data_IF_020118077152
#
_entry.id   IF_020118077152
#
_cell.length_a   1.000
_cell.length_b   1.000
_cell.length_c   1.000
_cell.angle_alpha   90.00
_cell.angle_beta   90.00
_cell.angle_gamma   90.00
#
_symmetry.space_group_name_H-M   'P 1'
#
loop_
_entity.id
_entity.type
_entity.pdbx_description
1 polymer ?
#
# COMPACT_ATOMS: atom_id res chain seq x y z
N UNK A 1 14.39 4.12 0.69
CA UNK A 1 13.60 3.72 -1.03
C UNK A 1 13.76 4.61 -1.84
N UNK A 2 14.19 3.80 -2.94
CA UNK A 2 13.63 4.66 -4.56
C UNK A 2 12.28 4.72 -4.41
N UNK A 3 11.82 5.94 -4.84
CA UNK A 3 10.46 6.18 -5.21
C UNK A 3 9.93 6.40 -6.91
N UNK A 4 9.31 5.76 -7.59
CA UNK A 4 8.70 6.07 -8.62
C UNK A 4 7.56 6.43 -8.69
N UNK A 5 7.16 7.79 -9.58
CA UNK A 5 5.97 8.09 -9.36
C UNK A 5 4.84 8.23 -10.91
N UNK A 6 3.96 7.36 -11.06
CA UNK A 6 2.85 8.19 -11.32
C UNK A 6 1.89 8.99 -11.82
N UNK A 7 2.26 10.19 -12.14
CA UNK A 7 0.64 11.47 -11.68
C UNK A 7 -0.89 10.70 -12.35
N UNK A 8 -1.32 11.03 -12.07
CA UNK A 8 -2.98 10.93 -12.89
C UNK A 8 -3.49 12.03 -12.14
N UNK A 9 -4.15 13.05 -13.47
CA UNK A 9 -5.28 14.11 -13.33
C UNK A 9 -4.64 15.15 -12.06
N UNK A 10 -2.95 15.27 -12.51
CA UNK A 10 -2.59 16.19 -11.30
C UNK A 10 -2.43 16.44 -10.35
N UNK A 11 -2.66 15.01 -9.72
CA UNK A 11 -2.32 14.22 -8.44
C UNK A 11 -1.58 14.81 -7.53
N UNK A 12 -0.08 14.84 -8.57
CA UNK A 12 1.27 15.37 -7.55
C UNK A 12 0.86 17.03 -7.74
N UNK A 13 0.51 17.38 -8.37
CA UNK A 13 0.86 19.30 -8.25
C UNK A 13 -0.01 19.57 -7.53
N UNK A 14 -1.04 18.54 -7.19
CA UNK A 14 -2.05 18.81 -5.86
C UNK A 14 -1.60 18.73 -4.50
N UNK A 15 -1.05 17.48 -4.64
CA UNK A 15 -0.04 17.14 -3.14
C UNK A 15 0.89 17.88 -2.94
N UNK A 16 2.20 18.11 -3.89
CA UNK A 16 3.19 19.43 -3.47
C UNK A 16 2.52 20.30 -2.82
N UNK A 17 1.59 20.88 -2.46
CA UNK A 17 1.37 21.81 -1.94
C UNK A 17 0.96 21.57 -0.23
N UNK A 18 0.76 20.08 0.29
CA UNK A 18 0.23 19.84 0.79
C UNK A 18 1.15 19.55 2.29
N UNK A 19 0.83 19.82 3.54
CA UNK A 19 2.32 19.77 4.33
C UNK A 19 1.62 17.99 4.91
N UNK A 20 0.71 17.29 4.83
CA UNK A 20 0.26 16.05 5.60
C UNK A 20 1.64 15.15 3.59
N UNK A 21 1.19 15.31 2.96
CA UNK A 21 1.93 14.71 1.61
C UNK A 21 3.55 14.62 1.61
N UNK A 22 3.92 15.42 2.21
CA UNK A 22 5.80 15.98 2.39
C UNK A 22 5.73 15.09 3.53
N UNK A 23 5.08 14.61 4.46
CA UNK A 23 5.21 13.70 6.05
C UNK A 23 5.23 12.64 5.15
N UNK A 24 4.10 12.09 4.12
CA UNK A 24 3.63 11.15 3.80
C UNK A 24 5.17 10.43 3.34
N UNK A 25 5.43 11.75 1.67
CA UNK A 25 6.71 11.83 1.12
C UNK A 25 7.54 11.05 2.16
N UNK A 26 8.25 12.18 3.31
CA UNK A 26 9.28 11.39 3.71
C UNK A 26 9.38 10.14 4.16
N UNK A 27 8.24 10.28 4.95
CA UNK A 27 8.02 8.46 5.62
C UNK A 27 8.06 7.77 4.49
N UNK A 28 7.90 7.46 3.22
CA UNK A 28 8.12 7.07 2.00
C UNK A 28 9.56 6.55 1.89
N UNK A 29 10.00 7.95 1.43
CA UNK A 29 11.12 8.07 0.82
C UNK A 29 12.22 7.43 1.76
N UNK A 30 12.23 7.64 3.46
CA UNK A 30 13.05 7.19 4.33
C UNK A 30 13.33 5.76 4.89
N UNK A 31 12.49 5.02 3.76
CA UNK A 31 12.31 3.51 4.64
C UNK A 31 13.24 3.14 3.99
N UNK A 32 14.19 2.19 4.79
CA UNK A 32 15.35 1.53 4.69
C UNK A 32 15.29 -0.07 4.43
N UNK A 33 16.00 -1.04 4.10
CA UNK A 33 15.77 -2.21 3.86
C UNK A 33 15.76 -2.51 5.03
N UNK A 34 16.51 -2.26 5.95
CA UNK A 34 16.81 -2.27 7.62
C UNK A 34 15.55 -2.69 8.49
N UNK A 35 14.51 -1.25 7.48
CA UNK A 35 12.83 -1.64 8.61
C UNK A 35 11.95 -2.42 8.47
N UNK A 36 12.13 -2.78 6.83
CA UNK A 36 11.62 -3.74 6.05
C UNK A 36 11.84 -5.25 7.42
N UNK A 37 12.79 -5.64 6.83
CA UNK A 37 13.85 -6.80 7.81
C UNK A 37 13.72 -6.91 9.40
N UNK A 38 13.70 -5.39 10.38
CA UNK A 38 13.10 -5.29 11.34
C UNK A 38 11.83 -5.74 11.57
N UNK A 39 10.92 -5.19 10.91
CA UNK A 39 9.70 -5.88 10.72
C UNK A 39 9.00 -7.20 10.53
N UNK A 40 9.59 -7.74 9.54
CA UNK A 40 9.78 -8.94 9.57
C UNK A 40 9.88 -10.14 10.62
N UNK A 41 11.07 -9.67 11.38
CA UNK A 41 12.13 -10.78 12.19
C UNK A 41 10.91 -10.03 13.56
N UNK A 42 10.62 -8.85 13.69
CA UNK A 42 9.52 -9.17 15.38
C UNK A 42 8.38 -9.61 15.16
N UNK A 43 7.74 -10.50 14.23
CA UNK A 43 6.90 -11.34 14.10
C UNK A 43 7.32 -12.49 14.92
N UNK A 44 8.68 -13.18 15.21
CA UNK A 44 9.62 -13.89 15.71
C UNK A 44 9.16 -13.51 16.92
N UNK A 45 9.38 -12.58 17.54
CA UNK A 45 9.68 -12.09 18.54
C UNK A 45 8.28 -11.69 19.29
N UNK A 46 7.52 -11.60 18.48
CA UNK A 46 5.93 -11.29 19.27
C UNK A 46 5.30 -12.72 19.28
N UNK A 47 6.33 -13.62 18.94
CA UNK A 47 5.76 -15.22 19.06
C UNK A 47 4.56 -15.84 18.33
N UNK A 48 4.47 -14.58 17.03
CA UNK A 48 3.29 -14.80 16.03
C UNK A 48 4.14 -15.61 14.69
N UNK A 49 3.02 -16.27 13.70
CA UNK A 49 3.67 -16.75 12.60
C UNK A 49 4.06 -15.78 11.91
N UNK A 50 5.28 -16.19 11.31
CA UNK A 50 6.43 -15.43 10.59
C UNK A 50 5.68 -15.32 9.03
N UNK A 51 5.40 -14.05 8.36
CA UNK A 51 4.56 -14.43 7.19
C UNK A 51 5.68 -14.87 6.03
N UNK A 52 5.21 -15.29 4.93
CA UNK A 52 5.90 -16.01 4.10
C UNK A 52 7.35 -14.97 3.47
N UNK A 53 6.04 -13.61 2.15
CA UNK A 53 6.68 -12.58 1.58
C UNK A 53 6.95 -11.05 2.58
N UNK A 54 7.47 -10.55 1.92
CA UNK A 54 7.59 -8.86 2.72
C UNK A 54 6.60 -7.89 2.79
N UNK A 55 5.24 -8.28 2.84
CA UNK A 55 4.09 -7.93 2.46
C UNK A 55 3.52 -7.33 3.64
N UNK A 56 3.29 -8.23 4.44
CA UNK A 56 3.36 -7.70 5.72
C UNK A 56 4.19 -6.52 6.88
N UNK A 57 5.49 -7.08 6.48
CA UNK A 57 6.27 -6.11 7.15
C UNK A 57 6.15 -4.98 6.38
N UNK A 58 5.84 -4.71 5.42
CA UNK A 58 5.76 -3.34 4.65
C UNK A 58 4.57 -2.52 5.38
N UNK A 59 3.87 -3.28 5.39
CA UNK A 59 2.27 -2.92 5.91
C UNK A 59 2.49 -2.11 7.64
N UNK A 60 3.14 -3.21 8.25
CA UNK A 60 3.52 -2.88 9.41
C UNK A 60 4.67 -2.04 9.91
N UNK A 61 5.35 -1.33 8.84
CA UNK A 61 6.37 0.01 8.70
C UNK A 61 5.42 1.13 7.98
N UNK A 62 4.46 0.78 7.04
CA UNK A 62 3.55 2.35 7.58
C UNK A 62 2.60 2.42 8.30
N UNK A 63 2.34 1.65 8.90
CA UNK A 63 1.44 1.60 10.55
C UNK A 63 2.46 2.14 11.01
N UNK A 64 3.67 1.98 11.84
CA UNK A 64 3.83 2.23 12.89
C UNK A 64 4.54 3.66 12.64
N UNK A 65 4.42 4.27 11.08
CA UNK A 65 5.31 5.22 10.85
C UNK A 65 4.60 6.42 10.91
N UNK A 66 3.32 6.31 9.95
CA UNK A 66 2.51 7.32 9.82
C UNK A 66 1.29 7.25 10.84
N UNK A 67 1.14 6.57 11.73
CA UNK A 67 -0.05 6.76 13.05
C UNK A 67 0.66 7.75 14.08
N UNK A 68 1.59 7.48 14.04
CA UNK A 68 2.44 8.62 14.91
C UNK A 68 2.39 10.17 14.47
N UNK A 69 2.43 10.43 13.03
CA UNK A 69 1.83 11.44 12.55
C UNK A 69 0.52 12.07 12.49
N UNK A 70 -0.01 11.13 13.47
CA UNK A 70 -1.66 11.81 12.97
C UNK A 70 -2.42 11.27 12.00
N UNK A 71 -1.97 9.88 10.98
CA UNK A 71 -2.67 9.44 10.13
C UNK A 71 -3.56 8.56 10.85
N UNK A 72 -4.78 8.74 10.38
CA UNK A 72 -6.08 7.59 11.08
C UNK A 72 -6.04 6.76 9.88
N UNK A 73 -5.70 5.48 10.87
CA UNK A 73 -5.64 4.14 10.22
C UNK A 73 -7.04 3.70 9.81
N UNK A 74 -7.62 2.83 8.71
CA UNK A 74 -8.80 2.00 8.41
C UNK A 74 -10.20 2.85 8.64
N UNK A 75 -9.97 4.50 8.06
CA UNK A 75 -11.18 4.82 8.09
C UNK A 75 -12.18 4.61 7.30
N UNK A 76 -13.49 4.82 8.05
CA UNK A 76 -14.74 3.97 7.42
C UNK A 76 -15.36 4.54 5.98
N UNK A 77 -15.58 4.15 4.82
CA UNK A 77 -16.48 5.23 3.79
C UNK A 77 -17.24 5.33 4.38
N UNK A 78 -18.41 4.46 5.17
CA UNK A 78 -19.83 4.51 4.79
C UNK A 78 -20.15 3.93 6.36
N UNK A 79 -21.23 4.34 6.67
CA UNK A 79 -22.16 3.64 8.15
C UNK A 79 -22.06 2.75 8.19
N UNK A 80 -21.93 1.77 9.18
CA UNK A 80 -22.30 0.86 9.73
C UNK A 80 -23.32 -0.46 9.21
N UNK A 81 -24.50 0.08 9.35
CA UNK A 81 -25.99 -0.65 8.65
C UNK A 81 -25.95 -0.37 7.28
N UNK A 82 -25.02 -0.14 6.61
CA UNK A 82 -25.29 -0.34 5.13
C UNK A 82 -24.98 -1.72 4.50
N UNK A 83 -25.86 -2.63 4.14
CA UNK A 83 -25.51 -3.87 4.17
C UNK A 83 -24.09 -4.23 3.22
N UNK A 84 -23.25 -4.66 3.66
CA UNK A 84 -22.00 -4.93 2.90
C UNK A 84 -21.24 -4.11 2.56
N UNK A 85 -21.28 -2.64 3.07
CA UNK A 85 -20.57 -1.61 2.87
C UNK A 85 -19.75 -1.09 4.18
N UNK A 86 -19.57 -1.89 5.38
CA UNK A 86 -18.98 -2.13 6.32
C UNK A 86 -17.81 -2.16 6.66
N UNK A 87 -17.00 -2.96 5.33
CA UNK A 87 -15.81 -3.53 5.25
C UNK A 87 -15.15 -2.89 3.77
N UNK A 88 -15.68 -1.27 3.71
CA UNK A 88 -14.93 -0.56 2.91
C UNK A 88 -14.40 0.97 3.58
N UNK A 89 -13.11 0.58 3.76
CA UNK A 89 -11.98 1.23 4.52
C UNK A 89 -11.23 1.56 3.74
N UNK A 90 -10.45 2.66 3.81
CA UNK A 90 -9.16 2.92 3.70
C UNK A 90 -7.90 2.72 4.33
N UNK A 91 -6.94 2.40 3.87
CA UNK A 91 -5.86 1.91 4.83
C UNK A 91 -5.55 3.66 5.62
N UNK A 92 -5.15 4.98 5.26
CA UNK A 92 -4.56 5.63 6.08
C UNK A 92 -5.60 7.11 5.55
N UNK A 93 -6.05 8.11 6.09
CA UNK A 93 -6.51 9.38 5.85
C UNK A 93 -5.80 10.49 6.62
N UNK A 94 -5.31 11.48 6.39
CA UNK A 94 -5.13 12.61 7.02
C UNK A 94 -5.48 13.71 6.19
N UNK A 95 -5.65 14.61 6.63
CA UNK A 95 -6.73 15.63 6.39
C UNK A 95 -7.39 15.36 4.99
N UNK A 96 -7.31 15.97 3.99
CA UNK A 96 -8.31 15.78 2.96
C UNK A 96 -7.68 14.55 1.59
N UNK A 97 -6.81 13.88 2.52
CA UNK A 97 -5.70 13.00 1.15
C UNK A 97 -6.26 11.66 1.97
N UNK A 98 -6.38 11.06 1.02
CA UNK A 98 -6.36 9.62 1.26
C UNK A 98 -5.79 8.68 0.56
N UNK A 99 -4.96 7.29 1.35
CA UNK A 99 -3.55 6.70 1.00
C UNK A 99 -4.56 5.18 1.27
N UNK A 100 -3.91 4.36 0.05
CA UNK A 100 -4.36 2.82 0.08
C UNK A 100 -3.12 2.55 -0.20
N UNK A 101 -2.40 1.60 0.20
CA UNK A 101 -1.00 0.50 0.01
C UNK A 101 -1.54 -0.72 0.19
N UNK A 102 -1.24 -0.83 -1.48
CA UNK A 102 -1.72 -2.47 -1.58
C UNK A 102 -0.38 -3.10 -1.91
N UNK A 103 -0.30 -4.00 -1.79
CA UNK A 103 0.74 -5.17 -1.81
C UNK A 103 -0.56 -6.50 -1.86
N UNK A 104 -1.34 -6.55 -2.15
CA UNK A 104 -2.54 -7.46 -2.97
C UNK A 104 -2.31 -8.12 -4.33
N UNK A 105 -3.09 -8.58 -4.66
CA UNK A 105 -3.22 -9.73 -6.23
C UNK A 105 -3.42 -8.48 -6.79
N UNK A 106 -2.83 -8.60 -7.75
CA UNK A 106 -3.61 -8.29 -9.60
C UNK A 106 -4.53 -7.60 -9.55
N UNK A 107 -5.72 -8.25 -9.09
CA UNK A 107 -6.96 -8.35 -9.44
C UNK A 107 -7.70 -7.55 -8.33
N UNK A 108 -6.75 -7.14 -7.18
CA UNK A 108 -7.22 -5.97 -6.37
C UNK A 108 -6.91 -4.82 -6.48
N UNK A 109 -6.46 -4.60 -7.94
CA UNK A 109 -5.79 -3.00 -8.42
C UNK A 109 -6.81 -2.10 -8.45
N UNK A 110 -8.36 -2.83 -8.70
CA UNK A 110 -8.95 -2.09 -9.41
C UNK A 110 -10.01 -1.50 -8.53
N UNK A 111 -9.96 -2.24 -7.61
CA UNK A 111 -10.52 -2.10 -6.06
C UNK A 111 -9.64 -0.74 -5.40
N UNK A 112 -8.70 -0.68 -5.36
CA UNK A 112 -7.51 0.17 -4.50
C UNK A 112 -8.54 1.46 -5.18
N UNK A 113 -8.14 1.04 -6.22
CA UNK A 113 -8.84 2.63 -7.10
C UNK A 113 -9.99 3.09 -7.03
N UNK A 114 -10.66 2.14 -6.89
CA UNK A 114 -12.20 2.39 -7.08
C UNK A 114 -12.53 2.99 -5.26
N UNK A 115 -11.81 2.37 -4.35
CA UNK A 115 -12.37 3.23 -2.95
C UNK A 115 -11.58 4.67 -3.09
N UNK A 116 -10.76 4.79 -3.19
CA UNK A 116 -10.06 6.41 -3.64
C UNK A 116 -11.11 7.29 -4.44
N UNK A 117 -12.05 6.39 -5.82
CA UNK A 117 -12.46 7.15 -6.07
C UNK A 117 -14.24 7.76 -5.56
N UNK A 118 -14.46 6.30 -4.59
CA UNK A 118 -15.79 6.52 -3.80
C UNK A 118 -15.49 7.88 -2.63
N UNK A 119 -14.43 7.41 -2.30
CA UNK A 119 -13.92 8.68 -1.10
C UNK A 119 -13.96 10.22 -1.44
N UNK A 120 -13.45 9.94 -2.75
CA UNK A 120 -13.48 11.49 -3.52
C UNK A 120 -15.03 12.13 -3.33
N UNK A 121 -15.39 11.42 -4.31
CA UNK A 121 -17.14 11.25 -5.30
C UNK A 121 -18.20 11.33 -5.22
N UNK A 122 -18.30 10.19 -3.95
CA UNK A 122 -19.59 10.08 -3.44
C UNK A 122 -20.29 10.65 -2.07
N UNK A 123 -21.17 11.25 -2.59
CA UNK A 123 -21.70 12.03 -1.60
C UNK A 123 -22.35 11.28 -0.20
N UNK A 124 -22.10 10.26 -0.31
CA UNK A 124 -22.50 9.20 0.72
C UNK A 124 -21.04 8.39 1.87
N UNK A 125 -20.01 9.76 1.40
CA UNK A 125 -19.14 9.01 2.38
C UNK A 125 -19.44 9.47 3.45
N UNK A 126 -19.02 9.07 4.57
CA UNK A 126 -18.72 9.18 6.04
C UNK A 126 -18.09 11.21 6.32
N UNK A 127 -18.52 12.32 6.91
CA UNK A 127 -17.57 13.21 7.29
C UNK A 127 -16.57 12.50 8.07
N UNK A 128 -15.50 13.43 7.59
CA UNK A 128 -13.96 13.00 8.21
C UNK A 128 -13.40 11.76 7.53
N UNK A 129 -13.96 11.03 6.26
CA UNK A 129 -13.28 10.37 5.34
C UNK A 129 -13.41 10.36 4.22
N UNK A 130 -14.03 11.69 3.45
CA UNK A 130 -14.00 12.50 1.88
C UNK A 130 -12.46 12.75 1.74
N UNK A 131 -12.04 12.58 0.70
CA UNK A 131 -10.87 12.70 0.12
C UNK A 131 -10.56 14.24 -0.88
N UNK A 132 -10.25 14.85 -1.30
CA UNK A 132 -9.71 15.49 -2.42
C UNK A 132 -8.37 14.95 -3.86
N UNK A 133 -8.16 14.30 -2.78
CA UNK A 133 -6.92 13.25 -3.80
C UNK A 133 -6.74 11.68 -3.12
N UNK A 134 -5.93 10.79 -4.02
CA UNK A 134 -5.52 10.27 -3.98
C UNK A 134 -4.32 9.60 -3.58
N UNK A 135 -3.74 8.99 -2.78
CA UNK A 135 -2.37 8.55 -2.90
C UNK A 135 -2.13 6.46 -2.85
N UNK A 136 -1.99 5.94 -4.05
CA UNK A 136 -1.50 4.52 -3.90
C UNK A 136 -0.68 4.06 -4.00
N UNK A 137 -0.15 3.68 -3.13
CA UNK A 137 1.53 2.59 -3.10
C UNK A 137 1.28 1.14 -3.41
N UNK A 138 2.60 1.03 -4.28
CA UNK A 138 2.44 -0.69 -4.88
C UNK A 138 3.97 -0.59 -4.59
N UNK A 139 4.10 -1.94 -4.80
CA UNK A 139 5.61 -2.17 -5.06
C UNK A 139 5.93 -2.39 -6.30
N UNK A 140 6.87 -1.90 -7.02
CA UNK A 140 7.82 -2.77 -8.23
C UNK A 140 8.17 -3.74 -8.00
N UNK A 141 8.47 -4.35 -9.51
CA UNK A 141 8.55 -5.72 -9.84
C UNK A 141 9.89 -5.71 -9.21
N UNK A 142 10.59 -4.82 -8.84
CA UNK A 142 12.35 -5.08 -7.93
C UNK A 142 12.10 -5.82 -6.19
N UNK A 143 11.08 -4.49 -6.12
CA UNK A 143 10.74 -4.82 -4.79
C UNK A 143 9.83 -6.48 -4.36
N UNK A 144 9.01 -6.56 -5.22
CA UNK A 144 8.04 -7.58 -5.02
C UNK A 144 9.04 -8.70 -5.37
N UNK A 145 10.26 -8.95 -6.51
CA UNK A 145 11.39 -9.84 -6.58
C UNK A 145 12.49 -10.03 -5.25
N UNK A 146 12.59 -8.88 -4.82
CA UNK A 146 13.64 -8.48 -3.21
C UNK A 146 12.79 -9.34 -1.74
N UNK A 147 11.22 -8.81 -1.97
CA UNK A 147 10.65 -9.34 -0.67
C UNK A 147 10.35 -10.60 -1.00
N UNK A 148 10.34 -11.46 -1.77
CA UNK A 148 9.85 -12.47 -2.42
C UNK A 148 8.24 -12.94 -2.06
N UNK A 149 7.71 -11.56 -2.43
CA UNK A 149 6.10 -11.51 -2.76
C UNK A 149 5.41 -12.56 -3.61
N UNK A 150 4.14 -12.85 -3.45
CA UNK A 150 3.50 -14.18 -4.11
C UNK A 150 3.58 -13.73 -5.83
N UNK A 151 3.82 -14.63 -6.47
CA UNK A 151 3.46 -14.06 -7.87
C UNK A 151 2.64 -13.44 -8.32
N UNK A 152 1.27 -13.41 -7.87
CA UNK A 152 -0.36 -12.74 -8.04
C UNK A 152 0.05 -11.61 -7.49
N UNK A 153 1.24 -10.63 -6.48
CA UNK A 153 1.14 -9.17 -6.01
C UNK A 153 0.85 -8.70 -7.35
N UNK A 154 0.15 -8.08 -7.41
CA UNK A 154 0.19 -6.71 -8.00
C UNK A 154 1.27 -5.30 -8.27
N UNK A 155 1.72 -4.94 -9.33
CA UNK A 155 3.03 -4.16 -9.02
C UNK A 155 2.60 -2.91 -9.58
N UNK A 156 3.68 -1.50 -9.21
CA UNK A 156 3.22 -0.41 -9.76
C UNK A 156 3.34 -0.23 -10.84
N UNK A 157 3.70 -1.30 -12.29
CA UNK A 157 3.79 -1.09 -13.62
C UNK A 157 2.52 -1.45 -14.31
N UNK A 158 1.93 -2.52 -13.37
CA UNK A 158 0.37 -2.90 -13.63
C UNK A 158 -0.91 -2.13 -13.41
N UNK A 159 -0.38 -1.07 -12.02
CA UNK A 159 -1.21 -0.14 -11.18
C UNK A 159 -1.44 1.19 -12.26
N UNK A 160 -0.28 1.25 -12.68
CA UNK A 160 0.15 2.46 -13.70
C UNK A 160 -0.64 2.05 -15.24
N UNK A 161 -0.61 1.24 -15.65
CA UNK A 161 -1.44 0.39 -16.73
C UNK A 161 -3.21 0.83 -16.58
N UNK A 162 -3.63 -0.04 -15.10
CA UNK A 162 -4.99 -0.14 -14.99
C UNK A 162 -5.77 1.33 -15.08
N UNK A 163 -4.97 2.35 -13.85
CA UNK A 163 -5.63 3.88 -13.91
C UNK A 163 -5.33 4.51 -15.44
N UNK A 164 -4.20 4.30 -15.92
CA UNK A 164 -4.26 4.69 -17.55
C UNK A 164 -5.99 4.63 -18.42
N UNK A 165 -6.22 2.90 -18.56
CA UNK A 165 -7.41 2.28 -18.76
C UNK A 165 -8.68 3.28 -17.87
N UNK A 166 -8.83 3.77 -16.76
CA UNK A 166 -9.79 3.25 -16.00
C UNK A 166 -10.03 5.18 -16.07
N UNK A 167 -9.25 5.75 -16.57
CA UNK A 167 -9.09 7.30 -16.91
C UNK A 167 -10.56 7.89 -16.95
N UNK A 168 -11.55 7.60 -17.90
CA UNK A 168 -12.93 7.57 -18.28
C UNK A 168 -14.06 7.56 -16.99
N UNK A 169 -13.18 7.05 -15.99
CA UNK A 169 -14.31 6.64 -15.02
C UNK A 169 -13.52 6.66 -13.63
N UNK A 170 -12.72 7.38 -13.68
CA UNK A 170 -11.91 8.15 -12.30
C UNK A 170 -11.55 9.63 -12.53
N UNK A 171 -12.79 10.29 -11.70
CA UNK A 171 -12.47 11.41 -12.14
C UNK A 171 -11.32 12.32 -10.80
N UNK A 172 -11.17 11.37 -9.80
CA UNK A 172 -10.29 11.93 -8.75
C UNK A 172 -9.13 12.03 -9.19
N UNK A 173 -7.67 12.82 -8.65
CA UNK A 173 -6.55 12.77 -9.10
C UNK A 173 -5.76 12.13 -8.07
N UNK A 174 -4.93 10.95 -8.66
CA UNK A 174 -4.54 10.43 -7.83
C UNK A 174 -2.73 10.81 -8.22
N UNK A 175 -1.69 10.18 -7.04
CA UNK A 175 -0.66 9.63 -7.12
C UNK A 175 -0.51 8.24 -6.85
N UNK A 176 0.21 8.25 -8.21
CA UNK A 176 0.89 6.43 -7.70
C UNK A 176 2.23 6.26 -7.50
N UNK A 177 2.04 5.72 -5.96
CA UNK A 177 4.27 5.53 -5.96
C UNK A 177 4.58 4.08 -6.07
N UNK A 178 5.47 4.16 -6.49
CA UNK A 178 5.71 2.85 -6.55
C UNK A 178 7.63 2.74 -5.49
N UNK A 179 7.38 1.74 -4.88
CA UNK A 179 8.53 1.86 -4.07
C UNK A 179 9.37 0.25 -4.79
N UNK A 180 10.75 0.59 -4.38
CA UNK A 180 11.34 0.51 -5.06
C UNK A 180 13.00 -0.26 -4.55
N UNK A 181 13.23 -1.57 -4.87
CA UNK A 181 14.21 -1.96 -4.22
C UNK A 181 15.87 -1.97 -4.69
N UNK A 182 15.83 -1.08 -5.68
CA UNK A 182 16.75 -1.13 -7.20
C UNK A 182 18.14 -1.20 -5.94
N UNK A 183 18.91 -1.85 -5.75
CA UNK A 183 20.64 -1.28 -5.11
C UNK A 183 20.46 -2.21 -3.77
N UNK A 184 19.65 -2.39 -3.11
CA UNK A 184 19.48 -3.46 -1.99
C UNK A 184 19.96 -4.85 -2.15
N UNK A 185 20.56 -5.40 -1.50
CA UNK A 185 20.86 -6.58 -1.42
C UNK A 185 20.06 -7.81 -1.37
N UNK A 186 20.12 -8.91 -1.17
CA UNK A 186 19.14 -9.87 -1.63
C UNK A 186 19.08 -10.22 -0.49
N UNK A 187 17.95 -11.00 0.40
CA UNK A 187 17.91 -11.64 1.89
C UNK A 187 17.41 -13.02 1.87
N UNK A 188 17.70 -13.40 2.76
CA UNK A 188 17.18 -15.29 2.96
C UNK A 188 16.25 -14.89 3.74
N UNK A 189 15.97 -13.83 4.48
CA UNK A 189 14.84 -13.46 5.73
C UNK A 189 13.44 -14.01 5.18
N UNK A 190 13.15 -13.37 3.90
CA UNK A 190 11.71 -14.04 3.32
C UNK A 190 11.74 -15.41 2.43
N UNK A 191 10.86 -15.98 2.97
CA UNK A 191 10.44 -17.42 2.53
C UNK A 191 9.17 -16.94 1.26
N UNK A 192 10.00 -18.13 0.19
CA UNK A 192 8.59 -17.92 -0.91
C UNK A 192 7.83 -18.35 -0.54
N UNK A 193 6.22 -18.16 -1.52
CA UNK A 193 5.15 -18.40 -1.19
C UNK A 193 4.71 -20.17 -1.83
N UNK A 194 5.80 -20.15 -2.55
CA UNK A 194 5.90 -21.17 -3.37
C UNK A 194 5.20 -22.47 -2.78
N UNK A 195 4.24 -23.47 -3.38
CA UNK A 195 3.98 -24.55 -3.14
C UNK A 195 5.16 -25.42 -3.34
N UNK A 196 6.67 -25.58 -1.87
CA UNK A 196 7.66 -26.57 -3.00
C UNK A 196 8.51 -26.64 -1.45
N UNK A 197 8.59 -25.67 -0.54
CA UNK A 197 9.61 -25.51 0.41
C UNK A 197 8.66 -26.82 1.60
N UNK A 198 8.77 -27.98 1.77
CA UNK A 198 8.70 -28.97 2.26
C UNK A 198 10.52 -29.19 2.98
N UNK A 199 10.49 -29.10 4.31
CA UNK A 199 11.82 -29.19 4.78
C UNK A 199 12.21 -30.80 5.18
N UNK A 200 13.62 -30.99 4.50
CA UNK A 200 13.89 -32.17 4.93
C UNK A 200 14.13 -32.94 6.03
N UNK A 201 12.46 -32.81 6.87
CA UNK A 201 12.74 -33.43 8.30
C UNK A 201 11.49 -34.05 8.56
N UNK A 202 10.75 -34.21 7.62
CA UNK A 202 10.13 -35.72 7.88
C UNK A 202 9.53 -36.93 7.17
N UNK A 203 11.12 -37.30 6.90
CA UNK A 203 11.45 -38.87 7.03
C UNK A 203 12.35 -39.26 7.87
N UNK A 204 11.28 -39.87 9.04
CA UNK A 204 12.09 -40.67 9.57
C UNK A 204 10.85 -41.22 10.49
#
# INVERSE_FOLDING_TARGET
MRIRLFDFRHGGEILERRPAYMELYDVVSTIERADVLAAQTAYLEEGKRVPAGGQSALNKVFRERLIPLGWRPEPRLFPFDERGLRKWKMDFIKDDIGVEVSFNHAEAIPWTFTRLNIAGESERVLEGSRIDVGVAVFATDSLKAWAKMDSAVGTFEIAEAWLSMMKPIMPIPILVLGLDAEGWTPTSVFRGTGKGSRTPSDEI
#
